data_IF_680387213553
#
_entry.id   IF_680387213553
#
_cell.length_a   1.000
_cell.length_b   1.000
_cell.length_c   1.000
_cell.angle_alpha   90.00
_cell.angle_beta   90.00
_cell.angle_gamma   90.00
#
_symmetry.space_group_name_H-M   'P 1'
#
loop_
_entity.id
_entity.type
_entity.pdbx_description
1 polymer ?
#
# COMPACT_ATOMS: atom_id res chain seq x y z
N UNK A 1 97.07 -1.78 27.02
CA UNK A 1 95.80 -1.02 26.57
C UNK A 1 95.01 -1.63 25.26
N UNK A 2 94.32 -2.43 25.08
CA UNK A 2 92.92 -1.87 25.32
C UNK A 2 92.06 -2.55 25.47
N UNK A 3 90.86 -2.12 26.11
CA UNK A 3 89.65 -3.13 26.79
C UNK A 3 88.91 -4.00 26.19
N UNK A 4 88.36 -5.26 26.38
CA UNK A 4 86.94 -5.98 25.98
C UNK A 4 85.91 -5.24 26.38
N UNK A 5 85.00 -4.87 25.65
CA UNK A 5 83.53 -4.17 25.86
C UNK A 5 82.48 -5.41 25.36
N UNK A 6 81.78 -5.54 26.84
CA UNK A 6 80.89 -6.29 26.81
C UNK A 6 79.50 -6.12 26.26
N UNK A 7 78.42 -7.04 25.75
CA UNK A 7 77.03 -6.80 25.55
C UNK A 7 76.85 -7.03 24.20
N UNK A 8 76.35 -8.52 23.95
CA UNK A 8 74.53 -8.37 23.94
C UNK A 8 74.31 -10.18 24.03
N UNK A 9 74.01 -10.36 25.26
CA UNK A 9 73.33 -11.76 25.22
C UNK A 9 71.79 -11.33 25.05
N UNK A 10 70.89 -11.81 24.47
CA UNK A 10 69.12 -12.02 24.75
C UNK A 10 68.54 -11.14 23.84
N UNK A 11 68.10 -11.78 22.70
CA UNK A 11 67.22 -12.36 22.79
C UNK A 11 66.91 -13.00 20.87
N UNK A 12 66.96 -14.22 21.50
CA UNK A 12 66.20 -15.43 20.44
C UNK A 12 65.14 -14.94 19.69
N UNK A 13 64.74 -14.57 18.45
CA UNK A 13 63.79 -13.80 18.05
C UNK A 13 62.40 -14.67 17.65
N UNK A 14 62.41 -15.80 18.72
CA UNK A 14 60.88 -16.80 18.28
C UNK A 14 60.15 -15.97 17.27
N UNK A 15 59.37 -16.67 16.40
CA UNK A 15 58.21 -16.37 15.91
C UNK A 15 56.82 -16.37 16.49
N UNK A 16 56.93 -15.08 16.99
CA UNK A 16 55.69 -15.15 18.61
C UNK A 16 54.23 -15.26 17.42
N UNK A 17 53.07 -15.48 17.55
CA UNK A 17 52.23 -15.48 16.99
C UNK A 17 52.19 -13.89 17.07
N UNK A 18 51.28 -13.60 15.94
CA UNK A 18 50.56 -11.77 15.85
C UNK A 18 49.57 -11.84 17.33
N UNK A 19 49.64 -10.26 18.10
CA UNK A 19 48.83 -10.21 18.84
C UNK A 19 47.58 -10.47 18.67
N UNK A 20 46.39 -10.36 19.57
CA UNK A 20 45.42 -10.43 19.69
C UNK A 20 44.89 -9.09 18.73
N UNK A 21 45.81 -8.03 19.88
CA UNK A 21 44.82 -6.23 19.08
C UNK A 21 45.34 -6.57 17.19
N UNK A 22 46.40 -6.71 16.94
CA UNK A 22 46.72 -6.97 15.93
C UNK A 22 45.53 -7.96 15.10
N UNK A 23 44.79 -8.74 15.33
CA UNK A 23 44.13 -9.61 14.97
C UNK A 23 42.81 -8.86 14.49
N UNK A 24 42.58 -8.42 15.94
CA UNK A 24 41.24 -7.47 15.93
C UNK A 24 41.21 -6.14 15.10
N UNK A 25 42.27 -5.65 14.53
CA UNK A 25 42.23 -4.18 14.14
C UNK A 25 42.51 -4.91 12.62
N UNK A 26 42.60 -5.91 12.22
CA UNK A 26 42.89 -6.01 10.73
C UNK A 26 41.12 -6.50 9.99
N UNK A 27 40.03 -6.42 10.98
CA UNK A 27 38.70 -6.83 10.03
C UNK A 27 37.89 -5.19 10.29
N UNK A 28 38.53 -4.56 10.07
CA UNK A 28 37.82 -2.53 10.01
C UNK A 28 38.13 -2.19 8.71
N UNK A 29 37.96 -2.97 7.93
CA UNK A 29 38.93 -2.52 6.27
C UNK A 29 37.78 -3.74 5.71
N UNK A 30 36.67 -3.79 6.16
CA UNK A 30 35.68 -4.62 4.90
C UNK A 30 36.68 -4.31 3.48
N UNK A 31 36.86 -5.05 2.43
CA UNK A 31 37.35 -4.74 1.23
C UNK A 31 35.89 -3.97 0.94
N UNK A 32 36.71 -2.86 -0.29
CA UNK A 32 35.97 -1.73 -0.95
C UNK A 32 34.68 -2.86 -1.62
N UNK A 33 35.10 -3.99 -2.09
CA UNK A 33 34.25 -5.35 -3.12
C UNK A 33 32.99 -5.70 -1.88
N UNK A 34 32.82 -5.80 -0.99
CA UNK A 34 31.80 -5.54 -0.18
C UNK A 34 30.57 -4.75 0.12
N UNK A 35 31.46 -3.79 0.09
CA UNK A 35 30.77 -2.23 0.58
C UNK A 35 29.57 -1.78 -0.41
N UNK A 36 30.08 -2.31 -1.65
CA UNK A 36 29.01 -1.75 -2.97
C UNK A 36 27.87 -2.91 -2.74
N UNK A 37 28.35 -4.04 -2.36
CA UNK A 37 26.71 -5.50 -2.31
C UNK A 37 26.20 -4.80 -1.21
N UNK A 38 26.92 -4.71 -0.26
CA UNK A 38 25.85 -3.99 1.10
C UNK A 38 25.51 -2.82 0.51
N UNK A 39 25.83 -1.61 0.74
CA UNK A 39 25.05 -0.58 -0.22
C UNK A 39 24.48 -0.59 -1.12
N UNK A 40 24.27 -1.50 -2.13
CA UNK A 40 23.17 -2.01 -2.71
C UNK A 40 21.87 -2.55 -2.36
N UNK A 41 22.18 -3.21 -1.49
CA UNK A 41 21.07 -4.75 -1.10
C UNK A 41 20.36 -3.47 -0.37
N UNK A 42 21.25 -2.66 0.86
CA UNK A 42 20.17 -1.63 1.69
C UNK A 42 19.93 -0.58 0.63
N UNK A 43 20.06 0.16 -0.35
CA UNK A 43 19.95 0.86 -0.88
C UNK A 43 18.24 0.63 -1.67
N UNK A 44 17.89 -0.65 -2.21
CA UNK A 44 17.45 -1.45 -2.77
C UNK A 44 16.43 -1.93 -2.15
N UNK A 45 16.60 -2.18 -0.57
CA UNK A 45 15.68 -2.61 0.05
C UNK A 45 15.25 -1.29 0.90
N UNK A 46 15.90 -0.42 0.99
CA UNK A 46 15.19 0.90 1.77
C UNK A 46 13.92 1.26 0.45
N UNK A 47 14.66 1.80 -0.47
CA UNK A 47 13.67 1.75 -1.59
C UNK A 47 12.36 1.14 -1.22
N UNK A 48 12.33 -0.28 -1.29
CA UNK A 48 11.06 -1.20 -1.85
C UNK A 48 10.47 -0.66 -0.12
N UNK A 49 11.11 -0.43 0.68
CA UNK A 49 10.16 -0.16 2.22
C UNK A 49 9.41 1.51 1.63
N UNK A 50 10.88 2.52 1.11
CA UNK A 50 10.04 3.99 0.54
C UNK A 50 8.87 3.48 -0.28
N UNK A 51 8.82 2.43 -0.98
CA UNK A 51 7.69 2.28 -2.59
C UNK A 51 6.33 1.45 -1.39
N UNK A 52 6.84 0.84 -0.15
CA UNK A 52 5.22 0.36 0.10
C UNK A 52 4.62 1.53 1.37
N UNK A 53 5.35 2.52 1.69
CA UNK A 53 5.08 3.41 2.86
C UNK A 53 4.31 4.48 1.21
N UNK A 54 4.94 4.96 0.70
CA UNK A 54 4.28 5.20 -0.35
C UNK A 54 2.88 5.31 -0.86
N UNK A 55 2.92 3.53 -1.36
CA UNK A 55 1.40 3.29 -1.60
C UNK A 55 0.39 3.14 -0.36
N UNK A 56 0.77 2.55 0.96
CA UNK A 56 0.19 3.07 2.40
C UNK A 56 -0.29 4.39 2.62
N UNK A 57 0.31 5.00 2.18
CA UNK A 57 0.12 6.95 2.34
C UNK A 57 -0.79 7.26 1.24
N UNK A 58 -0.56 6.51 -0.32
CA UNK A 58 -1.62 6.89 -0.83
C UNK A 58 -3.07 6.34 -0.95
N UNK A 59 -2.77 4.74 0.03
CA UNK A 59 -4.27 4.49 0.42
C UNK A 59 -5.00 5.06 1.81
N UNK A 60 -3.97 5.64 2.07
CA UNK A 60 -4.67 6.32 3.39
C UNK A 60 -5.10 7.37 3.51
N UNK A 61 -4.97 7.98 2.04
CA UNK A 61 -5.61 9.12 1.59
C UNK A 61 -6.95 9.46 0.18
N UNK A 62 -7.38 7.84 0.44
CA UNK A 62 -8.29 7.73 -0.31
C UNK A 62 -9.23 8.07 0.16
N UNK A 63 -10.73 8.54 -0.45
CA UNK A 63 -11.77 9.20 -0.22
C UNK A 63 -12.65 8.15 0.45
N UNK A 64 -13.22 7.25 1.53
CA UNK A 64 -13.67 6.56 1.85
C UNK A 64 -15.06 7.11 2.32
N UNK A 65 -16.61 6.14 1.92
CA UNK A 65 -17.73 6.75 2.46
C UNK A 65 -18.07 5.31 3.72
N UNK A 66 -18.63 6.18 4.62
CA UNK A 66 -18.74 5.96 6.06
C UNK A 66 -19.78 4.96 6.59
N UNK A 67 -19.80 4.23 5.33
CA UNK A 67 -21.29 2.75 5.28
C UNK A 67 -20.57 1.92 4.24
N UNK A 68 -21.75 0.83 4.86
CA UNK A 68 -21.31 -0.29 3.86
C UNK A 68 -22.34 -0.54 3.30
N UNK A 69 -22.77 -0.89 1.98
CA UNK A 69 -23.28 -1.06 1.38
C UNK A 69 -23.53 -2.78 0.69
N UNK A 70 -25.14 -3.02 0.74
CA UNK A 70 -24.97 -4.38 0.49
C UNK A 70 -26.38 -4.33 -1.09
N UNK A 71 -26.21 -5.31 -1.48
CA UNK A 71 -27.63 -5.37 -2.47
C UNK A 71 -28.15 -6.18 -2.10
N UNK A 72 -29.96 -5.88 -2.32
CA UNK A 72 -31.19 -6.53 -1.44
C UNK A 72 -31.36 -7.53 -2.78
N UNK A 73 -32.24 -8.49 -2.29
CA UNK A 73 -32.48 -9.64 -3.20
C UNK A 73 -33.67 -8.63 -4.52
N UNK A 74 -33.80 -7.77 -4.21
CA UNK A 74 -35.15 -7.02 -4.64
C UNK A 74 -34.19 -5.81 -6.14
N UNK A 75 -32.43 -6.43 -5.57
CA UNK A 75 -32.16 -5.31 -6.64
C UNK A 75 -31.46 -3.86 -6.12
N UNK A 76 -32.38 -3.71 -4.91
CA UNK A 76 -32.23 -2.30 -4.20
C UNK A 76 -30.86 -2.48 -3.41
N UNK A 77 -30.22 -1.10 -3.36
CA UNK A 77 -28.89 -1.21 -2.53
C UNK A 77 -29.32 -0.47 -0.91
N UNK A 78 -29.00 -1.28 -0.23
CA UNK A 78 -29.27 -0.87 1.50
C UNK A 78 -28.00 -0.81 1.84
N UNK A 79 -28.30 0.30 3.03
CA UNK A 79 -27.01 0.49 4.05
C UNK A 79 -27.21 -0.61 5.12
N UNK A 80 -25.75 -1.59 5.08
CA UNK A 80 -25.64 -2.65 6.14
C UNK A 80 -25.20 -2.54 7.35
N UNK A 81 -24.06 -1.12 7.35
CA UNK A 81 -23.66 -0.90 8.77
C UNK A 81 -23.17 0.91 8.40
N UNK A 82 -22.82 1.49 9.38
CA UNK A 82 -22.22 3.01 9.48
C UNK A 82 -21.06 2.64 10.50
N UNK A 83 -19.81 3.42 10.04
CA UNK A 83 -18.68 3.32 11.02
C UNK A 83 -18.74 4.26 11.94
N UNK A 84 -19.74 4.77 11.70
CA UNK A 84 -19.76 6.33 12.54
C UNK A 84 -21.26 6.22 13.77
N UNK A 85 -21.35 6.61 14.84
CA UNK A 85 -22.43 6.49 16.05
C UNK A 85 -23.40 7.61 15.45
N UNK A 86 -23.23 7.98 14.99
CA UNK A 86 -24.30 9.22 14.00
C UNK A 86 -24.79 8.47 12.95
N UNK A 87 -24.21 7.45 12.41
CA UNK A 87 -24.89 7.16 11.24
C UNK A 87 -25.35 5.75 11.01
N UNK A 88 -25.74 5.12 12.08
CA UNK A 88 -26.17 3.81 12.34
C UNK A 88 -27.85 3.95 12.29
N UNK A 89 -28.51 4.86 12.07
CA UNK A 89 -29.55 5.20 12.47
C UNK A 89 -29.92 5.08 10.94
N UNK A 90 -29.37 5.00 10.12
CA UNK A 90 -29.19 5.07 8.26
C UNK A 90 -29.45 3.53 7.96
N UNK A 91 -28.54 2.74 8.91
CA UNK A 91 -29.38 0.95 8.88
C UNK A 91 -30.35 0.28 8.34
N UNK A 92 -30.41 -0.46 7.02
CA UNK A 92 -31.15 -0.72 6.69
C UNK A 92 -32.05 0.31 6.04
N UNK A 93 -31.68 1.26 5.73
CA UNK A 93 -32.15 2.48 4.75
C UNK A 93 -31.76 1.82 3.30
N UNK A 94 -32.92 2.12 2.16
CA UNK A 94 -32.31 1.99 0.47
C UNK A 94 -31.60 3.48 0.31
N UNK A 95 -30.46 2.61 -0.61
CA UNK A 95 -29.49 4.03 -1.14
C UNK A 95 -30.12 4.22 -2.35
N UNK A 96 -30.68 5.39 -3.07
CA UNK A 96 -30.63 5.44 -4.64
C UNK A 96 -29.56 6.52 -5.17
N UNK A 97 -28.39 7.39 -4.41
CA UNK A 97 -27.31 7.99 -5.19
C UNK A 97 -26.88 8.76 -3.80
N UNK A 98 -25.88 9.76 -4.32
CA UNK A 98 -25.19 10.56 -3.49
C UNK A 98 -25.46 11.85 -4.90
N UNK A 99 -26.06 12.85 -3.71
CA UNK A 99 -25.64 14.47 -4.26
C UNK A 99 -24.78 15.46 -3.48
N UNK A 100 -24.20 15.97 -4.10
CA UNK A 100 -23.39 16.84 -3.85
C UNK A 100 -22.99 18.56 -4.70
N UNK A 101 -23.69 19.30 -3.40
CA UNK A 101 -24.00 20.15 -4.27
C UNK A 101 -22.87 21.75 -3.80
N UNK A 102 -22.01 22.09 -4.96
CA UNK A 102 -21.35 22.85 -5.12
C UNK A 102 -21.95 24.47 -5.21
N UNK A 103 -21.39 25.45 -4.43
CA UNK A 103 -21.25 26.99 -4.58
C UNK A 103 -20.71 27.66 -5.84
N UNK A 104 -21.22 28.00 -6.96
CA UNK A 104 -20.40 28.12 -8.35
C UNK A 104 -21.88 29.67 -8.08
N UNK A 105 -20.37 30.45 -8.21
CA UNK A 105 -20.01 32.13 -8.76
C UNK A 105 -21.45 32.29 -9.20
N UNK A 106 -22.46 31.46 -9.70
CA UNK A 106 -24.18 31.92 -10.16
C UNK A 106 -25.05 31.11 -9.55
N UNK A 107 -24.68 30.43 -8.75
CA UNK A 107 -25.88 29.49 -8.42
C UNK A 107 -25.02 28.03 -7.46
N UNK A 108 -25.96 26.92 -7.25
CA UNK A 108 -25.61 26.08 -7.22
C UNK A 108 -25.43 24.63 -7.50
N UNK A 109 -24.28 24.45 -8.62
CA UNK A 109 -24.19 23.01 -9.26
C UNK A 109 -24.39 22.08 -8.46
N UNK A 110 -25.31 20.99 -8.81
CA UNK A 110 -25.44 19.56 -7.91
C UNK A 110 -25.15 18.58 -8.54
N UNK A 111 -24.30 17.70 -8.20
CA UNK A 111 -23.23 16.81 -9.05
C UNK A 111 -24.37 15.17 -8.13
N UNK A 112 -25.20 14.52 -9.47
CA UNK A 112 -25.45 13.24 -8.75
C UNK A 112 -24.96 12.22 -9.42
N UNK A 113 -24.37 11.34 -8.33
CA UNK A 113 -24.16 10.35 -8.91
C UNK A 113 -25.19 8.97 -8.49
N UNK A 114 -25.78 8.48 -9.17
CA UNK A 114 -27.12 7.37 -8.87
C UNK A 114 -26.05 5.98 -8.34
N UNK A 115 -26.42 5.27 -7.37
CA UNK A 115 -26.19 4.02 -6.71
C UNK A 115 -26.62 2.97 -7.35
N UNK A 116 -26.40 1.84 -8.33
CA UNK A 116 -27.15 0.45 -9.20
C UNK A 116 -26.68 -0.62 -8.23
N UNK A 117 -27.02 -1.61 -8.88
CA UNK A 117 -26.15 -3.21 -8.22
C UNK A 117 -24.86 -3.01 -9.35
N UNK A 118 -25.12 -2.58 -11.00
CA UNK A 118 -23.71 -2.56 -11.24
C UNK A 118 -22.78 -1.52 -10.93
N UNK A 119 -22.96 -0.76 -9.95
CA UNK A 119 -21.94 -0.03 -9.36
C UNK A 119 -21.42 -0.67 -7.87
N UNK A 120 -21.89 -1.36 -7.50
CA UNK A 120 -21.46 -2.56 -7.04
C UNK A 120 -20.24 -3.42 -7.04
N UNK A 121 -20.72 -3.93 -8.33
CA UNK A 121 -19.20 -4.62 -9.08
C UNK A 121 -18.21 -3.85 -8.87
N UNK A 122 -17.21 -5.14 -8.82
CA UNK A 122 -15.51 -4.47 -8.51
C UNK A 122 -15.06 -4.22 -10.17
N UNK A 123 -15.76 -5.22 -10.88
CA UNK A 123 -14.63 -5.53 -12.28
C UNK A 123 -15.84 -5.71 -13.66
N UNK A 124 -15.22 -4.60 -14.51
CA UNK A 124 -15.60 -5.04 -15.59
C UNK A 124 -15.46 -6.54 -16.39
N UNK A 125 -14.49 -7.28 -16.20
CA UNK A 125 -13.99 -8.70 -16.57
C UNK A 125 -15.18 -9.80 -16.92
N UNK A 126 -16.40 -9.74 -16.02
CA UNK A 126 -17.34 -10.41 -16.22
C UNK A 126 -18.29 -9.88 -17.22
N UNK A 127 -18.34 -8.56 -17.38
CA UNK A 127 -19.84 -7.67 -18.48
C UNK A 127 -19.76 -8.26 -19.56
N UNK A 128 -20.51 -9.05 -20.03
CA UNK A 128 -20.33 -9.59 -21.33
C UNK A 128 -21.06 -8.81 -21.84
N UNK A 129 -21.97 -8.43 -21.98
CA UNK A 129 -22.79 -6.87 -22.59
C UNK A 129 -21.90 -5.85 -22.96
N UNK A 130 -21.59 -5.17 -23.96
CA UNK A 130 -21.07 -3.79 -23.69
C UNK A 130 -21.90 -3.15 -23.18
N UNK A 131 -23.36 -3.23 -23.45
CA UNK A 131 -23.67 -1.92 -23.47
C UNK A 131 -23.99 -1.67 -21.65
N UNK A 132 -24.02 -2.69 -20.90
CA UNK A 132 -23.99 -2.71 -19.82
C UNK A 132 -22.50 -1.76 -19.25
N UNK A 133 -21.37 -3.09 -19.66
CA UNK A 133 -20.03 -2.33 -19.93
C UNK A 133 -20.02 -0.66 -19.93
N UNK A 134 -20.47 -0.44 -20.78
CA UNK A 134 -20.45 1.18 -20.68
C UNK A 134 -21.34 2.20 -19.90
N UNK A 135 -22.41 1.63 -19.54
CA UNK A 135 -22.96 1.81 -18.42
C UNK A 135 -22.16 1.86 -16.85
N UNK A 136 -21.12 0.89 -16.63
CA UNK A 136 -20.69 0.40 -15.45
C UNK A 136 -19.75 1.47 -15.61
N UNK A 137 -19.07 2.00 -16.62
CA UNK A 137 -17.78 2.95 -16.82
C UNK A 137 -18.41 3.93 -16.72
N UNK A 138 -19.35 4.65 -17.16
CA UNK A 138 -20.09 5.99 -16.61
C UNK A 138 -20.57 5.81 -15.23
N UNK A 139 -21.06 5.21 -15.20
CA UNK A 139 -21.36 5.16 -13.15
C UNK A 139 -19.74 5.39 -12.02
N UNK A 140 -18.91 4.82 -12.74
CA UNK A 140 -17.75 4.71 -11.66
C UNK A 140 -16.73 6.26 -11.95
N UNK A 141 -17.23 6.69 -13.60
CA UNK A 141 -16.28 8.25 -13.76
C UNK A 141 -17.50 8.87 -12.89
N UNK A 142 -18.89 9.25 -12.72
CA UNK A 142 -19.46 9.80 -11.91
C UNK A 142 -19.12 9.84 -10.46
N UNK A 143 -19.18 8.74 -9.96
CA UNK A 143 -18.65 8.57 -8.88
C UNK A 143 -17.11 9.48 -8.45
N UNK A 144 -16.26 8.70 -8.90
CA UNK A 144 -14.68 9.61 -8.74
C UNK A 144 -15.19 10.96 -9.23
N UNK A 145 -15.80 11.51 -9.93
CA UNK A 145 -15.47 12.76 -9.95
C UNK A 145 -16.49 13.07 -8.44
N UNK A 146 -17.86 12.65 -7.72
CA UNK A 146 -18.15 13.09 -7.09
C UNK A 146 -16.92 13.29 -5.89
N UNK A 147 -16.91 12.15 -5.73
CA UNK A 147 -15.80 11.72 -4.56
C UNK A 147 -14.09 12.89 -4.60
N UNK A 148 -13.59 12.87 -5.92
CA UNK A 148 -13.03 13.93 -6.10
C UNK A 148 -13.06 15.24 -5.83
N UNK A 149 -14.00 16.04 -6.14
CA UNK A 149 -14.83 16.84 -5.43
C UNK A 149 -15.38 16.98 -3.88
N UNK A 150 -16.04 16.25 -3.45
CA UNK A 150 -15.98 16.06 -1.98
C UNK A 150 -14.82 16.37 -1.41
N UNK A 151 -13.68 15.40 -1.80
CA UNK A 151 -12.39 14.90 -0.98
C UNK A 151 -11.66 16.17 -0.84
N UNK A 152 -11.35 17.14 -2.00
CA UNK A 152 -10.72 18.38 -2.25
C UNK A 152 -11.39 19.73 -1.10
N UNK A 153 -12.89 19.61 -0.50
CA UNK A 153 -13.41 20.86 -0.26
C UNK A 153 -13.73 20.62 0.97
N UNK A 154 -13.68 19.16 1.62
CA UNK A 154 -14.18 19.01 2.48
C UNK A 154 -15.59 19.01 3.02
N UNK A 155 -16.56 19.20 1.38
CA UNK A 155 -17.80 19.32 1.07
C UNK A 155 -18.48 17.77 1.94
N UNK A 156 -19.71 17.79 2.12
CA UNK A 156 -20.54 17.32 3.10
C UNK A 156 -21.60 16.26 1.82
N UNK A 157 -21.46 15.04 1.50
CA UNK A 157 -22.61 14.64 0.30
C UNK A 157 -23.40 14.73 1.16
N UNK A 158 -24.92 14.69 0.24
CA UNK A 158 -26.18 14.65 0.53
C UNK A 158 -26.43 13.48 0.28
N UNK A 159 -26.80 12.21 1.32
CA UNK A 159 -27.20 10.77 0.87
C UNK A 159 -28.85 10.53 0.45
N UNK A 160 -28.78 10.06 -0.65
CA UNK A 160 -30.35 10.33 -1.52
C UNK A 160 -30.96 9.07 -0.98
N UNK A 161 -31.99 9.12 0.34
CA UNK A 161 -32.45 8.08 0.47
C UNK A 161 -33.75 7.90 0.00
N UNK A 162 -34.51 6.29 -0.33
CA UNK A 162 -35.38 5.82 -0.80
C UNK A 162 -36.62 5.88 0.63
N UNK A 163 -37.49 7.29 0.33
CA UNK A 163 -38.77 7.27 1.08
C UNK A 163 -38.25 8.05 2.62
N UNK A 164 -37.03 8.59 2.46
CA UNK A 164 -36.35 9.30 3.73
C UNK A 164 -36.33 10.59 3.45
N UNK A 165 -36.26 11.86 3.94
CA UNK A 165 -35.22 12.78 3.60
C UNK A 165 -33.67 12.55 3.28
N UNK A 166 -33.02 13.63 2.46
CA UNK A 166 -31.79 13.46 2.44
C UNK A 166 -30.61 13.69 3.91
N UNK A 167 -30.04 13.12 4.02
CA UNK A 167 -28.62 13.15 5.19
C UNK A 167 -27.34 13.70 4.71
N UNK A 168 -27.13 14.72 5.29
CA UNK A 168 -25.29 14.91 4.82
C UNK A 168 -24.55 14.62 5.27
N UNK A 169 -23.62 14.22 5.02
CA UNK A 169 -22.32 12.80 4.97
C UNK A 169 -21.17 13.61 5.01
N UNK A 170 -20.20 13.43 5.79
CA UNK A 170 -18.94 13.95 5.38
C UNK A 170 -17.96 12.81 4.93
N UNK A 171 -17.49 12.74 4.02
CA UNK A 171 -16.64 11.84 3.44
C UNK A 171 -15.30 12.21 3.95
N UNK A 172 -14.61 10.88 4.90
CA UNK A 172 -13.75 11.52 5.57
C UNK A 172 -11.89 10.22 4.89
N UNK A 173 -11.12 10.56 5.23
CA UNK A 173 -10.33 9.73 4.46
C UNK A 173 -10.14 8.41 5.19
N UNK A 174 -9.65 7.23 4.87
CA UNK A 174 -9.71 6.23 5.35
C UNK A 174 -8.58 6.07 6.66
N UNK A 175 -7.32 7.02 6.23
CA UNK A 175 -6.37 7.00 7.62
C UNK A 175 -5.37 5.54 7.51
N UNK A 176 -4.30 6.00 8.28
CA UNK A 176 -4.00 5.30 8.59
C UNK A 176 -4.05 3.36 9.27
N UNK A 177 -4.75 3.86 10.06
CA UNK A 177 -5.85 3.14 11.19
C UNK A 177 -6.73 2.12 10.37
N UNK A 178 -7.32 2.64 8.89
CA UNK A 178 -8.10 2.13 8.35
C UNK A 178 -7.37 0.88 7.40
N UNK A 179 -6.35 0.62 7.30
CA UNK A 179 -5.73 0.03 6.53
C UNK A 179 -6.03 -1.25 7.11
N UNK A 180 -6.00 -2.24 6.33
CA UNK A 180 -6.67 -3.68 6.90
C UNK A 180 -5.08 -4.63 7.30
N UNK A 181 -5.38 -5.39 8.90
CA UNK A 181 -4.38 -5.82 8.78
C UNK A 181 -3.29 -7.02 8.20
N UNK A 182 -4.63 -7.31 6.85
CA UNK A 182 -3.98 -8.18 5.58
C UNK A 182 -3.06 -7.30 4.91
N UNK A 183 -2.93 -6.59 4.88
CA UNK A 183 -2.41 -5.50 4.39
C UNK A 183 -0.83 -5.80 4.34
N UNK A 184 -1.01 -5.05 5.66
CA UNK A 184 0.61 -4.78 6.42
C UNK A 184 1.10 -6.40 6.37
N UNK A 185 0.29 -7.58 6.73
CA UNK A 185 1.02 -8.90 6.65
C UNK A 185 1.62 -9.14 5.30
N UNK A 186 0.65 -9.01 4.07
CA UNK A 186 1.02 -9.21 2.48
C UNK A 186 2.37 -8.38 2.06
N UNK A 187 2.24 -6.81 2.65
CA UNK A 187 3.33 -5.74 2.47
C UNK A 187 4.20 -6.72 2.86
N UNK A 188 4.99 -6.73 4.24
CA UNK A 188 5.60 -7.63 4.77
C UNK A 188 6.43 -9.04 3.84
N UNK A 189 5.22 -9.92 3.70
CA UNK A 189 5.72 -11.30 2.65
C UNK A 189 6.26 -10.90 1.43
N UNK A 190 5.80 -9.59 1.15
CA UNK A 190 6.40 -8.85 -0.42
C UNK A 190 7.54 -8.81 0.10
N UNK A 191 8.02 -7.69 1.00
CA UNK A 191 9.15 -7.29 0.83
C UNK A 191 10.55 -8.39 1.52
N UNK A 192 9.82 -9.88 1.89
CA UNK A 192 10.77 -10.61 2.25
C UNK A 192 11.14 -11.76 1.39
N UNK A 193 10.23 -11.56 0.42
CA UNK A 193 10.49 -12.28 -1.07
C UNK A 193 11.22 -11.49 -1.87
N UNK A 194 11.41 -10.29 -2.20
CA UNK A 194 12.23 -9.08 -2.95
C UNK A 194 13.22 -9.47 -2.04
N UNK A 195 13.70 -9.39 -0.93
CA UNK A 195 14.73 -9.25 -0.36
C UNK A 195 15.66 -10.82 -0.59
N UNK A 196 14.58 -11.37 -0.74
CA UNK A 196 15.71 -12.73 -0.77
C UNK A 196 16.19 -12.96 -2.37
N UNK A 197 15.16 -12.23 -3.39
CA UNK A 197 15.39 -12.34 -4.64
C UNK A 197 16.96 -11.31 -5.13
N UNK A 198 16.95 -10.52 -4.00
CA UNK A 198 17.90 -9.16 -4.31
C UNK A 198 19.35 -9.89 -3.50
N UNK A 199 18.96 -10.90 -2.26
CA UNK A 199 20.27 -11.37 -1.58
C UNK A 199 21.19 -12.46 -2.87
N UNK A 200 19.78 -12.82 -3.18
CA UNK A 200 20.56 -14.42 -4.02
C UNK A 200 21.09 -13.56 -5.62
N UNK A 201 20.94 -12.22 -5.95
CA UNK A 201 21.28 -11.59 -7.50
C UNK A 201 22.91 -11.07 -7.11
N UNK A 202 22.99 -10.71 -5.59
CA UNK A 202 24.08 -9.88 -4.95
C UNK A 202 24.66 -10.56 -4.93
N UNK A 203 25.09 -11.79 -4.03
CA UNK A 203 25.23 -12.90 -3.72
C UNK A 203 26.57 -13.55 -4.68
N UNK A 204 25.60 -13.49 -6.08
CA UNK A 204 26.21 -14.41 -7.40
C UNK A 204 25.80 -13.78 -8.19
N UNK A 205 26.01 -12.64 -9.31
CA UNK A 205 25.41 -12.35 -10.38
C UNK A 205 25.76 -12.69 -11.54
N UNK A 206 25.15 -14.28 -11.46
CA UNK A 206 25.03 -14.94 -12.91
C UNK A 206 23.59 -14.80 -13.35
N UNK A 207 23.20 -15.18 -14.70
CA UNK A 207 21.87 -15.34 -15.71
C UNK A 207 21.32 -15.89 -14.84
N UNK A 208 21.35 -17.42 -14.04
CA UNK A 208 20.74 -17.95 -13.60
C UNK A 208 20.00 -17.26 -12.20
N UNK A 209 20.72 -16.37 -11.41
CA UNK A 209 20.59 -15.63 -10.11
C UNK A 209 19.41 -14.17 -10.76
N UNK A 210 19.75 -14.11 -12.02
CA UNK A 210 19.16 -12.94 -12.49
C UNK A 210 18.14 -13.74 -12.73
N UNK A 211 17.05 -14.69 -13.88
CA UNK A 211 15.76 -15.28 -13.63
C UNK A 211 15.33 -15.06 -12.37
N UNK A 212 15.92 -15.89 -11.47
CA UNK A 212 15.34 -16.39 -9.91
C UNK A 212 14.68 -14.59 -9.25
N UNK A 213 15.91 -13.67 -9.59
CA UNK A 213 15.33 -12.30 -8.78
C UNK A 213 14.33 -11.66 -9.48
N UNK A 214 13.92 -11.59 -11.11
CA UNK A 214 12.76 -11.76 -11.42
C UNK A 214 11.72 -12.45 -11.16
N UNK A 215 12.02 -13.57 -11.13
CA UNK A 215 10.67 -14.55 -10.43
C UNK A 215 10.14 -13.90 -9.26
N UNK A 216 11.19 -13.37 -7.98
CA UNK A 216 10.67 -13.24 -6.85
C UNK A 216 10.01 -11.76 -6.86
N UNK A 217 10.46 -10.84 -7.72
CA UNK A 217 10.22 -9.59 -7.99
C UNK A 217 8.90 -9.45 -8.37
N UNK A 218 8.33 -10.59 -9.24
CA UNK A 218 7.10 -11.10 -10.05
C UNK A 218 6.21 -11.64 -8.73
N UNK A 219 6.82 -12.38 -7.79
CA UNK A 219 5.73 -12.72 -7.01
C UNK A 219 5.23 -11.90 -5.85
N UNK A 220 6.22 -10.75 -5.53
CA UNK A 220 6.24 -9.59 -4.35
C UNK A 220 5.45 -8.58 -5.03
N UNK A 221 5.56 -8.56 -6.28
CA UNK A 221 4.26 -7.49 -7.23
C UNK A 221 3.21 -8.29 -6.97
N UNK A 222 2.82 -9.66 -6.99
CA UNK A 222 1.55 -10.05 -6.80
C UNK A 222 0.73 -10.20 -5.62
N UNK A 223 1.65 -10.59 -4.49
CA UNK A 223 1.66 -10.27 -3.49
C UNK A 223 1.18 -8.47 -3.10
N UNK A 224 2.08 -8.02 -3.07
CA UNK A 224 1.48 -6.26 -2.77
C UNK A 224 -0.17 -5.72 -3.77
N UNK A 225 -0.23 -6.28 -5.19
CA UNK A 225 -1.67 -6.36 -5.68
C UNK A 225 -2.34 -6.87 -4.94
N UNK A 226 -2.67 -7.88 -4.64
CA UNK A 226 -3.39 -8.40 -3.27
C UNK A 226 -3.85 -7.75 -2.03
N UNK A 227 -2.75 -7.03 -1.71
CA UNK A 227 -2.54 -6.51 -0.12
C UNK A 227 -3.54 -4.81 -0.79
N UNK A 228 -3.16 -4.25 -2.11
CA UNK A 228 -3.68 -3.51 -2.70
C UNK A 228 -5.21 -3.39 -2.93
N UNK A 229 -5.93 -4.03 -3.75
CA UNK A 229 -7.24 -5.01 -3.61
C UNK A 229 -7.85 -5.11 -2.60
N UNK A 230 -7.00 -5.91 -1.82
CA UNK A 230 -8.34 -5.92 -0.19
C UNK A 230 -8.29 -4.39 0.45
N UNK A 231 -7.23 -3.54 0.16
CA UNK A 231 -7.64 -2.49 1.22
C UNK A 231 -8.56 -1.26 0.25
N UNK A 232 -8.79 -1.75 -0.93
CA UNK A 232 -9.51 -0.61 -2.05
C UNK A 232 -10.83 -1.51 -2.16
N UNK A 233 -11.39 -2.22 -1.51
CA UNK A 233 -12.59 -2.97 -1.55
C UNK A 233 -13.61 -2.98 -0.38
N UNK A 234 -13.34 -1.72 -0.42
CA UNK A 234 -14.41 -1.14 0.61
C UNK A 234 -15.87 -0.74 0.13
N UNK A 235 -15.80 -1.28 -1.22
CA UNK A 235 -16.98 -0.57 -1.96
C UNK A 235 -17.52 -2.16 -2.40
N UNK A 236 -16.77 -3.01 -2.58
CA UNK A 236 -17.85 -4.29 -2.39
C UNK A 236 -18.48 -4.85 -1.24
N UNK A 237 -20.01 -5.68 -1.20
CA UNK A 237 -20.65 -6.00 -0.34
C UNK A 237 -19.78 -7.33 0.05
N UNK A 238 -19.60 -7.27 1.51
CA UNK A 238 -19.45 -8.97 2.26
C UNK A 238 -20.58 -9.60 1.53
N UNK A 239 -20.25 -10.40 0.61
CA UNK A 239 -21.33 -11.63 0.41
C UNK A 239 -21.21 -12.92 1.29
#
# INVERSE_FOLDING_TARGET
>A
MTTPSPGKLLTDRRPGWPSLDEILQGSHELPRWIGWRLRALVTTILLACGLLFLVAHWLSTQPHLPFNLRATPEGQIKIQGADYPPLVHLEGRILDGLRLDLPVNTGVQTLYAPIELLSLQRSERWLIDPDLRQRHLQLHQRMNALLAQAGSSNLTVNVDLLHAPDEPVSISPVGWSGLSPLFWLLSLLALAVFGVGIVVLLAEPQWRNMAFAVLAMSQAGQLLFIAIENNLDVFAPVW
#
